data_IF_315429862494
#
_entry.id   IF_315429862494
#
_cell.length_a   1.000
_cell.length_b   1.000
_cell.length_c   1.000
_cell.angle_alpha   90.00
_cell.angle_beta   90.00
_cell.angle_gamma   90.00
#
_symmetry.space_group_name_H-M   'P 1'
#
loop_
_entity.id
_entity.type
_entity.pdbx_description
1 polymer ?
#
# COMPACT_ATOMS: atom_id res chain seq x y z
N UNK A 1 -36.50 10.68 -22.21
CA UNK A 1 -35.67 10.13 -23.03
C UNK A 1 -34.82 9.37 -21.93
N UNK A 2 -34.18 8.27 -22.01
CA UNK A 2 -33.07 7.82 -21.16
C UNK A 2 -32.19 7.94 -21.75
N UNK A 3 -30.92 8.33 -21.18
CA UNK A 3 -29.52 8.19 -21.32
C UNK A 3 -28.63 6.99 -20.72
N UNK A 4 -29.13 5.73 -21.08
CA UNK A 4 -28.36 4.87 -20.84
C UNK A 4 -27.29 5.05 -20.82
N UNK A 5 -26.18 5.62 -19.75
CA UNK A 5 -25.00 5.74 -20.18
C UNK A 5 -24.24 4.72 -20.11
N UNK A 6 -23.07 4.30 -21.28
CA UNK A 6 -22.67 3.60 -21.80
C UNK A 6 -21.23 2.98 -20.90
N UNK A 7 -22.07 2.12 -19.94
CA UNK A 7 -20.74 1.73 -18.63
C UNK A 7 -20.56 0.71 -19.63
N UNK A 8 -19.12 0.69 -20.07
CA UNK A 8 -18.27 -0.25 -20.67
C UNK A 8 -18.25 -1.10 -19.77
N UNK A 9 -18.87 -2.52 -20.10
CA UNK A 9 -18.74 -3.88 -19.74
C UNK A 9 -17.56 -4.29 -18.98
N UNK A 10 -16.71 -3.55 -18.07
CA UNK A 10 -15.56 -3.73 -17.59
C UNK A 10 -15.18 -4.74 -17.82
N UNK A 11 -14.28 -6.03 -17.53
CA UNK A 11 -13.88 -7.51 -18.20
C UNK A 11 -12.91 -7.80 -17.02
N UNK A 12 -12.51 -8.72 -16.49
CA UNK A 12 -12.01 -9.23 -15.60
C UNK A 12 -10.53 -9.54 -16.00
N UNK A 13 -9.47 -9.21 -16.32
CA UNK A 13 -7.86 -8.93 -16.60
C UNK A 13 -7.42 -10.72 -16.33
N UNK A 14 -8.15 -11.19 -15.50
CA UNK A 14 -7.48 -12.78 -14.91
C UNK A 14 -8.33 -13.23 -15.21
N UNK A 15 -9.56 -13.56 -15.06
CA UNK A 15 -10.84 -14.28 -14.86
C UNK A 15 -11.76 -13.94 -16.43
N UNK A 16 -11.86 -13.34 -16.57
CA UNK A 16 -12.99 -13.11 -18.02
C UNK A 16 -14.17 -12.55 -17.82
N UNK A 17 -14.54 -12.60 -16.22
CA UNK A 17 -15.80 -12.55 -16.13
C UNK A 17 -16.15 -10.79 -16.32
N UNK A 18 -17.46 -10.28 -16.25
CA UNK A 18 -18.09 -9.00 -16.65
C UNK A 18 -18.72 -8.69 -15.96
N UNK A 19 -18.89 -9.23 -14.78
CA UNK A 19 -19.54 -9.16 -13.29
C UNK A 19 -19.45 -7.70 -13.19
N UNK A 20 -20.52 -7.41 -11.61
CA UNK A 20 -20.71 -6.07 -11.80
C UNK A 20 -19.46 -5.31 -10.44
N UNK A 21 -18.43 -6.43 -10.31
CA UNK A 21 -17.70 -6.23 -8.97
C UNK A 21 -16.43 -6.09 -9.71
N UNK A 22 -16.22 -6.15 -11.03
CA UNK A 22 -15.08 -5.33 -11.96
C UNK A 22 -15.02 -4.25 -12.02
N UNK A 23 -14.18 -3.57 -11.37
CA UNK A 23 -13.93 -2.19 -11.20
C UNK A 23 -11.87 -1.82 -11.37
N UNK A 24 -11.39 -0.93 -12.22
CA UNK A 24 -9.77 -0.23 -11.84
C UNK A 24 -9.74 -0.81 -10.78
N UNK A 25 -8.37 -1.44 -10.17
CA UNK A 25 -7.85 -2.08 -8.75
C UNK A 25 -6.45 -1.35 -8.54
N UNK A 26 -6.22 -0.93 -7.32
CA UNK A 26 -4.91 -0.71 -6.88
C UNK A 26 -4.32 1.17 -7.25
N UNK A 27 -3.70 1.41 -6.63
CA UNK A 27 -3.02 2.83 -7.00
C UNK A 27 -1.55 2.86 -7.82
N UNK A 28 -1.20 3.57 -8.08
CA UNK A 28 0.44 4.04 -8.69
C UNK A 28 0.62 2.68 -9.38
N UNK A 29 0.51 2.58 -10.86
CA UNK A 29 1.16 1.81 -11.79
C UNK A 29 0.72 0.63 -11.85
N UNK A 30 -0.41 -0.24 -10.89
CA UNK A 30 -0.74 -1.50 -11.24
C UNK A 30 -1.68 -1.31 -11.71
N UNK A 31 -2.41 -0.32 -12.15
CA UNK A 31 -4.37 -0.06 -12.04
C UNK A 31 -4.50 -1.31 -13.06
N UNK A 32 -4.92 -2.21 -12.41
CA UNK A 32 -5.91 -3.20 -13.61
C UNK A 32 -7.35 -3.13 -13.28
N UNK A 33 -7.93 -4.17 -14.05
CA UNK A 33 -9.80 -4.13 -13.75
C UNK A 33 -9.46 -5.77 -13.97
N UNK A 34 -10.20 -5.53 -12.41
CA UNK A 34 -10.20 -6.96 -11.35
C UNK A 34 -11.31 -6.93 -10.51
N UNK A 35 -11.96 -8.03 -10.67
CA UNK A 35 -13.19 -8.79 -9.99
C UNK A 35 -12.67 -8.37 -8.58
N UNK A 36 -13.47 -8.63 -7.63
CA UNK A 36 -13.11 -8.42 -5.79
C UNK A 36 -12.27 -10.09 -5.80
N UNK A 37 -12.67 -10.87 -6.35
CA UNK A 37 -12.00 -11.92 -5.81
C UNK A 37 -10.72 -12.38 -6.15
N UNK A 38 -10.56 -11.95 -7.77
CA UNK A 38 -9.25 -11.79 -8.51
C UNK A 38 -8.37 -10.46 -7.54
N UNK A 39 -8.49 -9.70 -7.29
CA UNK A 39 -8.61 -8.52 -6.20
C UNK A 39 -7.83 -8.93 -5.34
N UNK A 40 -8.31 -9.45 -4.47
CA UNK A 40 -7.84 -10.06 -2.82
C UNK A 40 -7.26 -11.23 -3.24
N UNK A 41 -7.08 -11.81 -4.02
CA UNK A 41 -5.80 -13.04 -4.44
C UNK A 41 -4.67 -12.39 -4.61
N UNK A 42 -4.48 -11.24 -5.49
CA UNK A 42 -3.48 -10.88 -6.38
C UNK A 42 -2.96 -9.61 -5.23
N UNK A 43 -3.86 -9.44 -4.19
CA UNK A 43 -3.19 -8.40 -3.15
C UNK A 43 -2.49 -9.04 -1.50
N UNK A 44 -3.41 -9.86 -1.76
CA UNK A 44 -2.67 -10.97 -1.14
C UNK A 44 -1.21 -11.83 -1.11
N UNK A 45 -1.40 -12.16 -2.35
CA UNK A 45 0.10 -12.82 -2.84
C UNK A 45 0.80 -12.05 -2.68
N UNK A 46 1.04 -10.23 -3.04
CA UNK A 46 1.77 -9.52 -2.83
C UNK A 46 2.02 -8.98 -1.91
N UNK A 47 1.17 -9.05 -0.71
CA UNK A 47 1.20 -8.66 0.66
C UNK A 47 2.23 -9.69 1.03
N UNK A 48 1.91 -10.66 1.14
CA UNK A 48 2.74 -11.97 1.61
C UNK A 48 4.61 -11.71 0.58
N UNK A 49 4.45 -11.58 -0.16
CA UNK A 49 6.22 -11.38 -1.01
C UNK A 49 6.46 -10.07 -0.62
N UNK A 50 5.75 -8.99 0.27
CA UNK A 50 6.23 -7.56 0.70
C UNK A 50 6.84 -7.63 1.69
N UNK A 51 6.09 -8.53 2.80
CA UNK A 51 5.80 -8.68 4.13
C UNK A 51 4.88 -7.58 4.45
N UNK A 52 3.97 -7.36 3.83
CA UNK A 52 3.11 -6.39 3.88
C UNK A 52 1.80 -6.88 4.84
N UNK A 53 2.18 -7.04 5.82
CA UNK A 53 1.06 -7.80 7.01
C UNK A 53 0.62 -7.14 8.04
N UNK A 54 1.06 -5.74 8.05
CA UNK A 54 -0.25 -4.93 8.85
C UNK A 54 -1.66 -5.12 9.18
N UNK A 55 -2.65 -4.96 10.22
CA UNK A 55 -3.82 -4.47 10.16
C UNK A 55 -4.37 -3.23 9.78
N UNK A 56 -5.05 -3.03 9.03
CA UNK A 56 -5.23 -2.27 8.26
C UNK A 56 -5.63 -0.91 9.45
N UNK A 57 -5.17 0.18 9.29
CA UNK A 57 -5.37 1.58 10.37
C UNK A 57 -7.14 2.03 9.92
N UNK A 58 -7.35 2.78 10.82
CA UNK A 58 -8.89 3.22 10.93
C UNK A 58 -8.83 4.65 10.37
N UNK A 59 -9.44 4.88 9.49
CA UNK A 59 -9.47 6.07 9.13
C UNK A 59 -10.07 7.34 10.41
N UNK A 60 -9.28 7.63 10.52
CA UNK A 60 -9.62 8.88 11.73
C UNK A 60 -11.35 9.70 10.95
N UNK A 61 -12.15 9.52 11.79
CA UNK A 61 -13.21 10.26 10.74
C UNK A 61 -13.30 12.07 11.10
N UNK A 62 -13.75 12.42 10.69
CA UNK A 62 -13.94 14.27 10.29
C UNK A 62 -13.76 14.78 11.58
N UNK A 63 -14.58 14.39 12.97
CA UNK A 63 -14.56 15.28 13.78
C UNK A 63 -12.98 14.53 14.46
N UNK A 64 -11.90 13.21 14.35
CA UNK A 64 -11.22 12.64 14.92
C UNK A 64 -9.95 13.67 15.30
N UNK A 65 -10.02 14.19 16.51
CA UNK A 65 -9.12 15.51 16.59
C UNK A 65 -7.78 14.96 18.09
N UNK A 66 -7.85 13.33 18.75
CA UNK A 66 -7.11 12.73 19.05
C UNK A 66 -6.10 12.35 18.49
N UNK A 67 -4.71 12.94 18.71
CA UNK A 67 -3.60 12.17 18.57
C UNK A 67 -3.82 11.07 18.55
N UNK A 68 -3.48 10.20 17.72
CA UNK A 68 -3.47 8.25 17.11
C UNK A 68 -2.40 8.14 17.61
N UNK A 69 -1.75 7.63 18.88
CA UNK A 69 -0.37 6.98 19.31
C UNK A 69 0.25 6.60 18.50
N UNK A 70 1.29 6.60 17.87
CA UNK A 70 1.88 6.11 16.85
C UNK A 70 2.21 4.32 17.31
N UNK A 71 1.75 3.33 16.46
CA UNK A 71 1.79 2.02 17.16
C UNK A 71 2.99 1.50 17.44
N UNK A 72 3.43 0.68 18.59
CA UNK A 72 4.92 0.26 18.42
C UNK A 72 4.85 -1.39 18.05
N UNK A 73 5.74 -1.88 17.52
CA UNK A 73 5.69 -3.27 16.67
C UNK A 73 5.62 -4.34 18.64
N UNK A 74 4.67 -4.96 18.11
CA UNK A 74 4.40 -6.16 19.29
C UNK A 74 6.21 -6.93 19.42
N UNK A 75 7.16 -6.81 18.56
CA UNK A 75 7.91 -7.89 18.28
C UNK A 75 9.13 -7.36 19.23
N UNK A 76 9.49 -6.65 18.64
CA UNK A 76 10.53 -5.45 19.48
C UNK A 76 10.30 -4.53 20.01
N UNK A 77 9.39 -3.18 20.54
CA UNK A 77 8.56 -2.49 21.13
C UNK A 77 9.34 -1.25 20.13
N UNK A 78 10.00 -1.54 19.03
CA UNK A 78 9.63 -0.20 18.48
C UNK A 78 8.63 0.58 17.76
N UNK A 79 9.09 2.14 18.13
CA UNK A 79 8.07 2.50 17.01
C UNK A 79 7.75 2.33 15.59
N UNK A 80 6.94 2.34 14.82
CA UNK A 80 6.57 1.94 13.99
C UNK A 80 5.36 3.01 13.06
N UNK A 81 5.44 2.83 11.67
CA UNK A 81 4.24 4.01 10.87
C UNK A 81 3.74 2.85 10.36
N UNK A 82 2.17 2.74 10.03
CA UNK A 82 1.51 1.76 9.13
C UNK A 82 0.84 2.75 7.65
N UNK A 83 0.95 2.05 6.79
CA UNK A 83 0.83 2.79 5.74
C UNK A 83 0.27 1.91 4.83
N UNK A 84 -0.69 2.34 3.97
CA UNK A 84 -1.45 1.71 3.10
C UNK A 84 -0.88 1.66 1.80
N UNK A 85 -0.62 0.34 0.94
CA UNK A 85 0.13 -0.23 0.08
C UNK A 85 -0.42 0.09 -1.08
N UNK A 86 -0.06 0.77 -2.55
CA UNK A 86 -0.40 0.47 -3.61
C UNK A 86 -1.30 -0.51 -4.38
N UNK A 87 -1.78 -1.58 -3.10
CA UNK A 87 -2.46 -2.81 -3.48
C UNK A 87 -3.20 -2.80 -2.13
N UNK A 88 -3.73 -1.66 -1.85
CA UNK A 88 -4.57 -2.23 -0.91
C UNK A 88 -5.12 -2.79 0.27
N UNK A 89 -3.18 -3.27 1.02
CA UNK A 89 -2.61 -3.79 2.20
C UNK A 89 -1.97 -2.93 2.85
N UNK A 90 -1.59 -3.60 3.87
CA UNK A 90 -0.72 -2.54 4.69
C UNK A 90 0.45 -3.01 5.22
N UNK A 91 1.70 -1.94 5.48
CA UNK A 91 2.65 -2.12 6.12
C UNK A 91 3.16 -1.18 6.85
N UNK A 92 4.03 -1.99 7.86
CA UNK A 92 4.17 -1.66 8.82
C UNK A 92 6.14 -1.10 8.63
N UNK A 93 6.20 -0.15 8.59
CA UNK A 93 7.42 0.61 8.27
C UNK A 93 8.42 1.26 9.72
N UNK A 94 9.75 1.39 9.60
CA UNK A 94 10.47 2.08 10.35
C UNK A 94 9.85 4.00 10.55
N UNK A 95 10.03 4.81 11.59
CA UNK A 95 9.68 5.95 11.79
C UNK A 95 10.63 7.15 10.71
N UNK A 96 11.90 6.00 10.40
CA UNK A 96 13.01 6.84 9.62
C UNK A 96 13.66 6.36 8.29
N UNK A 97 13.74 7.44 7.57
CA UNK A 97 14.49 6.69 5.87
C UNK A 97 16.08 6.95 6.18
N UNK A 98 16.18 5.65 5.89
CA UNK A 98 17.81 5.08 5.83
C UNK A 98 18.45 5.05 4.24
N UNK A 99 19.57 5.88 4.02
CA UNK A 99 19.72 5.53 2.83
C UNK A 99 20.03 3.61 2.04
N UNK A 100 19.59 3.83 1.05
CA UNK A 100 19.37 2.75 0.65
C UNK A 100 20.33 1.11 0.55
N UNK A 101 21.56 1.76 0.54
CA UNK A 101 22.41 1.11 0.12
C UNK A 101 22.78 0.34 2.03
N UNK A 102 22.47 0.91 3.07
CA UNK A 102 22.25 0.59 4.82
C UNK A 102 20.59 -0.13 4.45
N UNK A 103 19.78 -0.60 3.55
CA UNK A 103 18.59 -1.71 4.05
C UNK A 103 18.75 -2.09 2.43
N UNK A 104 18.70 -3.91 3.16
CA UNK A 104 18.88 -5.15 2.15
C UNK A 104 17.21 -4.83 1.33
N UNK A 105 17.42 -4.67 0.02
CA UNK A 105 16.47 -4.92 -1.05
C UNK A 105 15.05 -5.28 -0.75
N UNK A 106 14.67 -6.37 -0.45
CA UNK A 106 13.72 -6.77 -0.11
C UNK A 106 13.02 -6.19 1.36
N UNK A 107 13.38 -5.24 2.28
CA UNK A 107 13.00 -4.22 3.14
C UNK A 107 12.93 -2.70 2.46
N UNK A 108 13.35 -2.55 1.43
CA UNK A 108 13.24 -0.63 0.48
C UNK A 108 12.02 -0.71 0.30
N UNK A 109 11.29 0.35 0.77
CA UNK A 109 9.48 1.11 0.62
C UNK A 109 10.06 2.61 0.34
N UNK A 110 9.43 3.13 -0.62
CA UNK A 110 8.96 4.52 -0.48
C UNK A 110 7.79 5.30 -0.51
N UNK A 111 7.72 6.08 0.15
CA UNK A 111 6.52 7.13 0.43
C UNK A 111 5.76 7.89 -0.38
N UNK A 112 5.06 7.29 -1.69
CA UNK A 112 4.21 8.18 -2.71
C UNK A 112 3.24 9.22 -2.24
N UNK A 113 3.01 10.35 -2.45
CA UNK A 113 2.20 11.04 -2.37
C UNK A 113 1.45 10.98 -3.45
N UNK A 114 0.14 10.76 -3.41
CA UNK A 114 -1.27 10.33 -4.09
C UNK A 114 -2.23 11.20 -4.18
N UNK A 115 -2.79 11.94 -5.06
CA UNK A 115 -3.83 12.44 -4.77
C UNK A 115 -5.12 11.43 -4.55
N UNK A 116 -5.81 11.67 -3.14
CA UNK A 116 -6.69 10.69 -2.54
C UNK A 116 -8.13 10.38 -3.61
N UNK A 117 -8.40 9.44 -3.17
CA UNK A 117 -9.67 9.27 -3.74
C UNK A 117 -10.95 10.41 -3.58
N UNK A 118 -10.68 11.27 -2.61
CA UNK A 118 -11.04 12.25 -2.26
C UNK A 118 -10.13 13.89 -3.01
N UNK A 119 -10.52 14.61 -3.22
CA UNK A 119 -10.08 15.69 -4.25
C UNK A 119 -9.12 16.52 -3.11
N UNK A 120 -9.67 16.49 -1.91
CA UNK A 120 -9.64 17.34 -1.06
C UNK A 120 -7.68 16.76 0.10
N UNK A 121 -7.62 15.85 -0.26
CA UNK A 121 -6.54 14.91 0.79
C UNK A 121 -5.70 13.78 -0.06
N UNK A 122 -4.13 14.67 0.30
CA UNK A 122 -3.49 13.74 -0.20
C UNK A 122 -2.84 12.73 1.04
N UNK A 123 -3.36 11.15 0.24
CA UNK A 123 -2.97 9.87 0.75
C UNK A 123 -1.68 9.70 0.85
N UNK A 124 -1.07 9.47 1.50
CA UNK A 124 0.45 8.58 1.59
C UNK A 124 0.46 7.24 1.27
N UNK A 125 1.01 6.56 0.01
CA UNK A 125 0.84 5.43 0.03
C UNK A 125 2.45 4.39 -0.17
N UNK A 126 2.41 3.36 0.84
CA UNK A 126 3.94 3.00 0.41
C UNK A 126 3.71 1.97 -0.66
N UNK A 127 4.84 2.09 -1.65
CA UNK A 127 5.12 1.33 -2.31
C UNK A 127 6.74 0.78 -2.56
N UNK A 128 6.42 -0.63 -2.79
CA UNK A 128 7.63 -0.96 -2.89
C UNK A 128 8.41 -0.94 -3.97
N UNK A 129 9.94 -0.74 -3.54
CA UNK A 129 11.03 -0.43 -4.28
C UNK A 129 11.08 -1.81 -5.40
N UNK A 130 10.55 -2.51 -6.18
CA UNK A 130 10.80 -2.83 -7.13
C UNK A 130 11.23 -2.52 -9.00
N UNK A 131 11.99 -2.90 -9.23
CA UNK A 131 12.35 -1.95 -10.79
C UNK A 131 13.74 -1.10 -10.77
N UNK A 132 14.08 -0.17 -11.59
CA UNK A 132 15.30 0.68 -11.11
C UNK A 132 16.12 0.75 -9.35
N UNK A 133 17.03 0.16 -9.48
CA UNK A 133 17.72 0.36 -7.87
C UNK A 133 17.67 1.68 -7.91
N UNK A 134 17.15 2.01 -6.38
CA UNK A 134 17.66 3.80 -5.71
C UNK A 134 19.20 3.55 -5.44
N UNK A 135 19.39 4.85 -6.22
CA UNK A 135 20.95 5.16 -5.90
C UNK A 135 21.37 4.75 -4.39
N UNK A 136 22.73 4.64 -4.13
CA UNK A 136 23.16 4.00 -2.97
C UNK A 136 22.62 4.91 -1.44
N UNK A 137 22.77 6.73 -1.66
CA UNK A 137 22.23 7.63 -1.35
C UNK A 137 20.61 7.87 -1.06
N UNK A 138 19.98 7.39 -1.70
CA UNK A 138 18.99 8.07 -2.34
C UNK A 138 18.27 7.26 -1.10
N UNK A 139 17.08 8.32 0.28
CA UNK A 139 16.52 7.54 0.87
C UNK A 139 15.18 6.41 0.66
N UNK A 140 15.43 5.73 1.51
CA UNK A 140 14.10 4.25 1.58
C UNK A 140 13.91 4.42 3.03
N UNK A 141 12.16 3.73 3.25
CA UNK A 141 11.35 3.70 4.47
C UNK A 141 12.31 1.74 4.53
N UNK A 142 13.24 1.78 5.61
CA UNK A 142 12.83 -0.03 6.62
C UNK A 142 11.30 -0.75 6.49
N UNK A 143 11.39 -1.58 5.87
CA UNK A 143 9.91 -2.19 6.37
C UNK A 143 10.77 -2.67 7.90
N UNK A 144 9.62 -2.49 8.55
CA UNK A 144 10.14 -2.70 10.48
C UNK A 144 10.09 -4.20 10.54
N UNK A 145 10.01 -5.44 9.60
CA UNK A 145 10.47 -6.81 9.84
C UNK A 145 11.98 -6.67 9.53
N UNK A 146 13.05 -5.76 9.47
CA UNK A 146 14.53 -5.52 9.12
C UNK A 146 14.61 -5.31 10.73
N UNK A 147 13.82 -4.16 11.24
CA UNK A 147 14.64 -3.55 12.15
C UNK A 147 14.52 -4.68 13.89
N UNK A 148 13.68 -5.33 13.45
CA UNK A 148 13.41 -6.47 14.42
C UNK A 148 14.63 -7.66 14.86
N UNK A 149 15.21 -7.99 13.72
CA UNK A 149 16.21 -8.87 13.23
C UNK A 149 17.91 -7.89 13.91
N UNK A 150 17.71 -6.92 14.21
CA UNK A 150 18.78 -5.92 14.26
C UNK A 150 19.58 -6.05 16.56
N UNK A 151 18.60 -6.65 16.68
CA UNK A 151 17.91 -6.65 18.22
C UNK A 151 18.34 -8.24 19.33
#
# INVERSE_FOLDING_TARGET
MGGLSDVGRFVCDRCGDAGATVRERGRIDLMAELCDACWDRFANEMAEADGATAAPRPDPGPDDVSWIEPPTCPRCGAMVRVYPTNYDRWVSLATTELPAKDVPEPFRWRLAKFPGRSRVTTEIVAVRVRGVDPLPSEPVVPAHLMMCVMD
#
